data_IF_064647504110
#
_entry.id   IF_064647504110
#
_cell.length_a   1.000
_cell.length_b   1.000
_cell.length_c   1.000
_cell.angle_alpha   90.00
_cell.angle_beta   90.00
_cell.angle_gamma   90.00
#
_symmetry.space_group_name_H-M   'P 1'
#
loop_
_entity.id
_entity.type
_entity.pdbx_description
1 polymer ?
#
# COMPACT_ATOMS: atom_id res chain seq x y z
N UNK A 1 -19.68 -12.58 11.27
CA UNK A 1 -19.71 -11.23 10.40
C UNK A 1 -17.94 -10.59 10.99
N UNK A 2 -17.45 -10.23 10.19
CA UNK A 2 -16.21 -9.60 10.49
C UNK A 2 -16.06 -8.37 10.77
N UNK A 3 -15.10 -7.88 12.23
CA UNK A 3 -14.98 -6.55 12.85
C UNK A 3 -14.07 -5.47 12.30
N UNK A 4 -12.59 -6.35 11.68
CA UNK A 4 -11.92 -5.54 11.89
C UNK A 4 -11.05 -5.85 10.64
N UNK A 5 -10.24 -5.07 9.96
CA UNK A 5 -9.67 -5.32 9.11
C UNK A 5 -7.96 -4.63 9.44
N UNK A 6 -7.23 -5.61 8.83
CA UNK A 6 -5.95 -5.61 9.02
C UNK A 6 -5.01 -5.58 7.90
N UNK A 7 -4.27 -4.63 7.55
CA UNK A 7 -3.72 -4.36 6.47
C UNK A 7 -2.36 -3.72 6.66
N UNK A 8 -1.78 -3.72 4.90
CA UNK A 8 -0.34 -3.35 4.74
C UNK A 8 -0.76 -1.83 4.96
N UNK A 9 0.65 -0.87 5.62
CA UNK A 9 0.63 0.17 6.18
C UNK A 9 0.79 1.75 4.63
N UNK A 10 0.36 1.29 3.56
CA UNK A 10 1.30 1.32 2.06
C UNK A 10 0.16 2.05 1.30
N UNK A 11 0.16 2.64 0.27
CA UNK A 11 -1.10 2.65 -0.68
C UNK A 11 -1.82 1.35 -1.52
N UNK A 12 -1.29 0.03 -1.62
CA UNK A 12 -2.34 -0.63 -2.13
C UNK A 12 -3.01 -1.68 -0.72
N UNK A 13 -2.27 -1.53 0.35
CA UNK A 13 -3.26 -2.17 1.93
C UNK A 13 -3.92 -0.89 1.63
N UNK A 14 -3.70 0.50 1.63
CA UNK A 14 -5.10 1.00 1.96
C UNK A 14 -6.19 1.03 0.98
N UNK A 15 -5.99 0.94 -0.44
CA UNK A 15 -7.05 0.26 -1.52
C UNK A 15 -8.06 -0.85 -1.40
N UNK A 16 -7.04 -1.85 -0.86
CA UNK A 16 -7.58 -3.41 -0.33
C UNK A 16 -8.38 -2.42 0.65
N UNK A 17 -8.45 -2.34 2.01
CA UNK A 17 -8.93 -1.59 3.39
C UNK A 17 -10.00 -1.18 2.93
N UNK A 18 -10.26 -0.17 1.88
CA UNK A 18 -11.30 0.86 1.33
C UNK A 18 -12.15 -0.18 0.98
N UNK A 19 -11.96 -0.86 -0.38
CA UNK A 19 -12.88 -2.12 -0.79
C UNK A 19 -13.52 -2.94 0.57
N UNK A 20 -12.71 -3.67 0.93
CA UNK A 20 -13.16 -4.05 1.82
C UNK A 20 -14.23 -3.67 2.80
N UNK A 21 -13.47 -2.63 3.43
CA UNK A 21 -14.49 -1.35 4.13
C UNK A 21 -16.06 -0.77 3.79
N UNK A 22 -16.12 -0.80 2.54
CA UNK A 22 -17.30 -0.88 2.02
C UNK A 22 -17.96 -2.16 1.65
N UNK A 23 -17.71 -3.15 1.15
CA UNK A 23 -18.50 -4.03 0.99
C UNK A 23 -18.86 -4.58 2.28
N UNK A 24 -18.04 -4.83 3.49
CA UNK A 24 -18.34 -5.86 5.07
C UNK A 24 -19.17 -4.30 5.60
N UNK A 25 -19.00 -3.26 5.54
CA UNK A 25 -19.55 -2.13 6.63
C UNK A 25 -18.41 -2.55 7.70
N UNK A 26 -17.07 -2.64 7.68
CA UNK A 26 -15.89 -2.36 8.54
C UNK A 26 -15.09 -1.16 9.01
N UNK A 27 -15.51 -0.59 9.98
CA UNK A 27 -14.73 0.86 9.84
C UNK A 27 -13.46 1.29 10.80
N UNK A 28 -13.27 -0.90 11.43
CA UNK A 28 -12.28 -0.73 12.49
C UNK A 28 -11.02 -1.24 11.91
N UNK A 29 -10.17 -0.63 11.59
CA UNK A 29 -8.85 -0.47 10.49
C UNK A 29 -7.81 -0.61 11.72
N UNK A 30 -6.64 -1.61 11.49
CA UNK A 30 -5.46 -1.85 11.59
C UNK A 30 -4.51 -1.87 10.69
N UNK A 31 -3.83 -0.72 10.72
CA UNK A 31 -2.22 -0.54 9.58
C UNK A 31 -0.90 -0.81 10.08
N UNK A 32 -0.39 -2.10 9.67
CA UNK A 32 0.87 -2.90 10.52
C UNK A 32 1.66 -2.88 9.41
N UNK A 33 2.99 -3.74 9.42
CA UNK A 33 4.41 -3.98 8.69
C UNK A 33 3.83 -5.71 8.53
N UNK A 34 4.51 -6.66 7.42
CA UNK A 34 4.57 -7.79 7.03
C UNK A 34 4.90 -8.53 8.59
N UNK A 35 6.25 -7.78 9.02
CA UNK A 35 6.98 -8.21 10.07
C UNK A 35 6.20 -8.60 11.31
N UNK A 36 5.62 -7.41 11.68
CA UNK A 36 4.91 -7.74 12.94
C UNK A 36 3.71 -8.52 12.57
N UNK A 37 3.18 -9.17 11.58
CA UNK A 37 2.28 -10.34 11.39
C UNK A 37 2.89 -11.41 11.33
N UNK A 38 4.04 -11.48 10.78
CA UNK A 38 5.05 -12.70 10.59
C UNK A 38 5.47 -13.41 12.45
N UNK A 39 5.83 -12.26 13.09
CA UNK A 39 6.38 -12.68 14.35
C UNK A 39 4.97 -12.51 15.37
N UNK A 40 3.72 -12.64 15.25
CA UNK A 40 2.73 -12.73 15.49
C UNK A 40 2.97 -11.43 16.84
N UNK A 41 2.95 -10.52 16.07
CA UNK A 41 2.79 -9.38 17.32
C UNK A 41 1.79 -8.72 17.81
N UNK A 42 0.65 -8.99 16.54
CA UNK A 42 -0.68 -7.87 16.41
C UNK A 42 -1.67 -9.40 16.78
N UNK A 43 -2.42 -9.49 17.00
CA UNK A 43 -3.83 -10.52 17.39
C UNK A 43 -4.71 -10.66 16.32
N UNK A 44 -4.80 -11.21 15.65
CA UNK A 44 -5.72 -11.76 14.82
C UNK A 44 -6.64 -12.92 15.12
N UNK A 45 -7.46 -12.78 14.43
CA UNK A 45 -8.59 -14.21 14.89
C UNK A 45 -9.33 -13.99 13.61
N UNK A 46 -10.53 -15.51 13.43
CA UNK A 46 -11.50 -15.23 12.58
C UNK A 46 -12.36 -14.22 12.37
N UNK A 47 -12.55 -13.22 13.18
CA UNK A 47 -13.53 -12.17 12.85
C UNK A 47 -12.69 -11.57 12.30
N UNK A 48 -11.49 -11.45 11.44
CA UNK A 48 -10.80 -10.35 10.70
C UNK A 48 -10.17 -10.76 9.76
N UNK A 49 -10.38 -9.75 8.68
CA UNK A 49 -10.28 -9.87 7.27
C UNK A 49 -8.51 -9.41 7.62
N UNK A 50 -7.81 -10.01 6.57
CA UNK A 50 -6.10 -9.74 6.51
C UNK A 50 -6.24 -9.27 4.90
N UNK A 51 -5.71 -8.60 4.61
CA UNK A 51 -5.31 -7.37 3.19
C UNK A 51 -3.84 -7.75 3.07
N UNK A 52 -3.05 -8.33 2.18
CA UNK A 52 -1.43 -7.46 1.71
C UNK A 52 -0.53 -7.41 2.39
N UNK A 53 -0.05 -8.76 3.53
CA UNK A 53 0.30 -8.74 4.36
C UNK A 53 0.30 -10.89 4.70
N UNK A 54 1.28 -11.79 5.30
CA UNK A 54 1.36 -12.65 5.17
C UNK A 54 0.52 -13.60 6.08
N UNK A 55 0.29 -14.58 5.64
CA UNK A 55 -0.53 -15.46 6.57
C UNK A 55 -0.78 -15.55 8.08
N UNK A 56 -1.58 -14.88 8.44
CA UNK A 56 -1.12 -15.49 9.77
C UNK A 56 -1.68 -16.00 10.85
N UNK A 57 -2.03 -17.82 9.91
CA UNK A 57 -2.30 -18.71 10.48
C UNK A 57 -4.05 -18.99 10.77
N UNK A 58 -4.58 -17.81 11.42
CA UNK A 58 -5.77 -18.03 11.32
C UNK A 58 -6.61 -16.34 10.88
N UNK A 59 -7.39 -16.11 10.26
CA UNK A 59 -8.26 -15.23 10.31
C UNK A 59 -9.65 -15.88 9.46
N UNK A 60 -10.41 -14.63 9.29
CA UNK A 60 -11.55 -14.53 8.81
C UNK A 60 -11.67 -14.53 7.50
N UNK A 61 -10.74 -13.55 6.70
CA UNK A 61 -10.59 -13.67 5.10
C UNK A 61 -9.06 -13.65 5.12
N UNK A 62 -8.40 -14.33 3.91
CA UNK A 62 -6.96 -13.41 3.89
C UNK A 62 -7.14 -13.62 2.21
N UNK A 63 -6.64 -11.81 1.84
CA UNK A 63 -5.86 -11.39 0.72
C UNK A 63 -4.73 -10.63 0.27
N UNK A 64 -4.14 -11.62 -0.45
CA UNK A 64 -2.93 -11.20 -0.87
C UNK A 64 -2.13 -11.88 -2.20
N UNK A 65 -1.35 -11.09 -2.98
CA UNK A 65 -0.74 -11.46 -4.12
C UNK A 65 0.96 -11.75 -4.60
N UNK A 66 1.62 -11.79 -2.95
CA UNK A 66 2.82 -12.02 -2.99
C UNK A 66 3.57 -12.91 -3.35
N UNK A 67 4.36 -13.55 -4.08
CA UNK A 67 5.00 -14.82 -4.12
C UNK A 67 5.73 -15.50 -3.33
N UNK A 68 6.63 -14.65 -2.44
CA UNK A 68 7.18 -15.00 -0.93
C UNK A 68 6.11 -15.47 -0.20
N UNK A 69 5.24 -14.73 0.00
CA UNK A 69 4.16 -15.31 0.77
C UNK A 69 3.45 -17.01 0.75
N UNK A 70 3.17 -17.06 -0.78
CA UNK A 70 2.99 -18.42 -1.06
C UNK A 70 3.78 -19.42 -0.96
N UNK A 71 5.30 -19.19 -1.30
CA UNK A 71 6.39 -20.02 -0.70
C UNK A 71 6.28 -20.01 1.07
N UNK A 72 6.04 -19.39 1.53
CA UNK A 72 5.98 -19.50 3.25
C UNK A 72 4.76 -20.87 3.29
N UNK A 73 3.45 -20.28 2.92
CA UNK A 73 2.37 -21.25 3.11
C UNK A 73 2.74 -22.99 2.63
N UNK A 74 3.41 -23.03 1.48
CA UNK A 74 3.98 -23.89 0.60
C UNK A 74 5.17 -24.80 1.67
N UNK A 75 6.24 -23.84 2.31
CA UNK A 75 7.03 -24.86 3.10
C UNK A 75 6.01 -25.26 4.67
N UNK A 76 5.02 -24.83 5.17
CA UNK A 76 4.20 -24.96 6.15
C UNK A 76 3.01 -25.85 5.59
N UNK A 77 3.19 -26.59 4.58
CA UNK A 77 1.85 -27.72 3.98
C UNK A 77 0.82 -26.88 4.26
N UNK A 78 0.18 -25.38 3.94
CA UNK A 78 -0.89 -24.84 4.18
C UNK A 78 -1.08 -24.31 2.47
N UNK A 79 -2.47 -25.31 1.84
CA UNK A 79 -3.10 -24.72 0.51
C UNK A 79 -3.81 -23.52 0.65
N UNK A 80 -3.19 -22.84 -0.14
CA UNK A 80 -3.72 -21.22 0.12
C UNK A 80 -5.47 -21.17 -0.34
N UNK A 81 -5.37 -22.07 -1.65
CA UNK A 81 -6.73 -21.96 -1.66
C UNK A 81 -8.22 -22.80 -0.77
N UNK A 82 -7.53 -23.06 0.28
CA UNK A 82 -8.27 -23.44 1.51
C UNK A 82 -8.68 -22.16 2.25
N UNK A 83 -7.73 -20.84 2.60
CA UNK A 83 -8.04 -19.86 2.74
C UNK A 83 -8.98 -19.28 3.05
N UNK A 84 -9.97 -18.61 3.20
CA UNK A 84 -11.39 -17.88 2.91
C UNK A 84 -10.31 -16.54 2.36
N UNK A 85 -10.99 -15.82 1.62
CA UNK A 85 -10.74 -14.84 0.73
C UNK A 85 -10.01 -14.84 -0.98
N UNK A 86 -8.98 -14.84 -1.16
CA UNK A 86 -8.52 -14.80 -2.05
C UNK A 86 -6.83 -14.56 -2.15
N UNK A 87 -5.87 -15.65 -2.62
CA UNK A 87 -4.85 -15.59 -3.07
C UNK A 87 -4.49 -15.10 -4.70
N UNK A 88 -4.18 -14.42 -5.21
CA UNK A 88 -3.64 -14.62 -6.97
C UNK A 88 -2.63 -13.65 -7.03
N UNK A 89 -1.33 -14.05 -8.45
CA UNK A 89 -0.90 -12.96 -8.68
C UNK A 89 -1.07 -11.87 -9.60
N UNK A 90 -0.98 -10.95 -9.00
CA UNK A 90 -1.19 -9.77 -9.57
C UNK A 90 -0.72 -8.06 -9.29
N UNK A 91 -0.53 -7.02 -9.81
CA UNK A 91 0.01 -6.31 -9.73
C UNK A 91 -0.05 -5.73 -8.65
N UNK A 92 -1.03 -5.57 -7.76
CA UNK A 92 -1.77 -4.99 -6.13
C UNK A 92 -2.45 -6.09 -5.85
N UNK A 93 -2.29 -6.42 -4.26
CA UNK A 93 -3.11 -6.89 -3.85
C UNK A 93 -5.09 -6.35 -3.87
N UNK A 94 -4.77 -4.79 -3.95
CA UNK A 94 -6.31 -4.03 -4.33
C UNK A 94 -6.86 -4.76 -5.62
N UNK A 95 -6.04 -5.21 -6.61
CA UNK A 95 -6.63 -5.75 -7.82
C UNK A 95 -7.84 -6.99 -7.50
N UNK A 96 -6.56 -7.87 -6.35
CA UNK A 96 -7.07 -9.14 -6.17
C UNK A 96 -8.52 -9.29 -5.10
N UNK A 97 -8.83 -8.21 -4.26
CA UNK A 97 -9.76 -7.92 -3.34
C UNK A 97 -11.10 -7.39 -4.71
N UNK A 98 -10.33 -6.96 -5.78
CA UNK A 98 -11.33 -5.76 -6.53
C UNK A 98 -12.10 -7.03 -7.43
N UNK A 99 -11.24 -8.11 -8.27
CA UNK A 99 -11.26 -8.66 -8.72
C UNK A 99 -12.32 -9.83 -8.16
N UNK A 100 -11.94 -10.05 -6.90
CA UNK A 100 -13.05 -11.29 -5.84
C UNK A 100 -13.95 -10.74 -5.83
N UNK A 101 -14.43 -9.26 -5.31
CA UNK A 101 -16.31 -9.05 -5.63
C UNK A 101 -16.54 -8.85 -6.85
N UNK A 102 -15.97 -8.39 -7.93
CA UNK A 102 -16.35 -8.82 -9.29
C UNK A 102 -17.13 -10.37 -9.63
N UNK A 103 -16.29 -11.13 -9.32
CA UNK A 103 -16.45 -12.36 -9.60
C UNK A 103 -17.46 -12.96 -8.91
N UNK A 104 -18.22 -12.27 -7.78
CA UNK A 104 -19.56 -12.60 -6.86
C UNK A 104 -20.64 -11.65 -7.28
N UNK A 105 -20.24 -10.91 -8.56
CA UNK A 105 -21.74 -9.83 -8.66
C UNK A 105 -22.04 -8.89 -7.96
N UNK A 106 -21.00 -8.56 -7.08
CA UNK A 106 -21.24 -7.36 -6.15
C UNK A 106 -20.97 -6.24 -6.86
N UNK A 107 -21.87 -5.46 -7.06
CA UNK A 107 -21.64 -3.92 -7.54
C UNK A 107 -21.13 -3.08 -7.06
N UNK A 108 -19.40 -2.54 -6.84
CA UNK A 108 -19.36 -1.52 -6.29
C UNK A 108 -19.09 -0.40 -7.11
N UNK A 109 -19.11 1.11 -6.84
CA UNK A 109 -18.99 1.91 -7.17
C UNK A 109 -17.98 1.82 -8.21
N UNK A 110 -17.89 2.71 -9.46
CA UNK A 110 -17.38 2.35 -10.91
C UNK A 110 -15.82 3.42 -10.08
N UNK A 111 -15.96 4.11 -9.14
CA UNK A 111 -14.84 4.99 -9.26
C UNK A 111 -13.43 4.43 -8.43
N UNK A 112 -14.01 3.57 -8.17
CA UNK A 112 -13.22 2.36 -7.48
C UNK A 112 -12.23 1.31 -8.51
N UNK A 113 -12.49 1.27 -9.76
CA UNK A 113 -11.96 0.78 -10.85
C UNK A 113 -10.38 1.92 -11.16
N UNK A 114 -10.55 3.22 -11.01
CA UNK A 114 -9.61 4.39 -11.25
C UNK A 114 -8.47 3.96 -9.90
N UNK A 115 -8.80 3.56 -8.86
CA UNK A 115 -8.21 3.60 -7.47
C UNK A 115 -7.16 2.30 -7.91
N UNK A 116 -8.13 1.32 -7.82
CA UNK A 116 -7.20 -0.32 -8.30
C UNK A 116 -6.03 0.00 -9.68
N UNK A 117 -6.52 0.28 -10.54
CA UNK A 117 -5.70 0.80 -11.56
C UNK A 117 -4.48 1.85 -11.18
N UNK A 118 -4.48 2.60 -10.22
CA UNK A 118 -3.09 3.45 -9.81
C UNK A 118 -2.65 2.24 -8.92
N UNK A 119 -3.32 1.64 -7.83
CA UNK A 119 -2.68 0.70 -7.05
C UNK A 119 -1.47 -0.13 -7.75
N UNK A 120 -1.91 -0.76 -8.44
CA UNK A 120 -1.45 -1.72 -9.94
C UNK A 120 -0.10 -1.40 -10.35
N UNK A 121 -0.40 -0.12 -10.99
CA UNK A 121 1.27 0.81 -11.01
C UNK A 121 1.89 1.42 -10.06
N UNK A 122 1.34 1.31 -9.10
CA UNK A 122 2.22 1.79 -8.30
C UNK A 122 3.38 0.82 -7.71
N UNK A 123 2.19 0.03 -6.73
CA UNK A 123 2.80 -1.21 -6.19
C UNK A 123 3.97 -2.16 -7.51
N UNK A 124 3.35 -2.56 -8.59
CA UNK A 124 3.79 -3.04 -9.42
C UNK A 124 5.59 -2.37 -9.90
N UNK A 125 5.59 -0.94 -9.49
CA UNK A 125 6.69 -0.58 -10.30
C UNK A 125 6.68 -0.16 -11.61
N UNK A 126 5.40 -0.50 -12.55
CA UNK A 126 5.29 -0.66 -13.66
C UNK A 126 4.96 0.94 -14.53
N UNK A 127 6.35 1.90 -14.87
CA UNK A 127 6.40 2.89 -14.94
C UNK A 127 7.34 2.66 -16.45
N UNK A 128 6.75 3.38 -17.63
CA UNK A 128 7.47 3.07 -19.03
C UNK A 128 8.97 3.90 -18.87
N UNK A 129 8.94 4.76 -18.19
CA UNK A 129 10.37 5.44 -18.23
C UNK A 129 10.22 6.85 -16.74
N UNK A 130 10.95 7.22 -17.09
CA UNK A 130 11.14 8.42 -15.62
C UNK A 130 10.58 9.42 -15.47
N UNK A 131 10.34 9.94 -16.64
CA UNK A 131 8.94 11.13 -16.86
C UNK A 131 7.51 10.48 -16.45
N UNK A 132 7.14 9.36 -17.63
CA UNK A 132 6.33 8.37 -16.40
C UNK A 132 6.09 8.12 -14.75
N UNK A 133 7.21 7.57 -14.84
CA UNK A 133 7.15 7.94 -12.94
C UNK A 133 7.32 8.98 -12.22
N UNK A 134 8.07 10.12 -13.02
CA UNK A 134 7.28 11.10 -12.38
C UNK A 134 6.19 12.13 -12.52
N UNK A 135 5.28 11.95 -13.63
CA UNK A 135 4.12 12.58 -13.73
C UNK A 135 3.51 12.24 -12.53
N UNK A 136 2.76 13.43 -11.94
CA UNK A 136 2.14 13.45 -11.34
C UNK A 136 0.17 12.59 -11.43
N UNK A 137 0.16 11.71 -10.12
CA UNK A 137 -1.05 10.75 -9.82
C UNK A 137 -1.88 11.45 -9.37
N UNK A 138 -3.19 10.92 -9.18
CA UNK A 138 -3.71 10.81 -8.07
C UNK A 138 -3.55 10.04 -7.08
N UNK A 139 -3.49 9.12 -7.55
CA UNK A 139 -2.50 7.65 -6.46
C UNK A 139 -1.32 8.29 -6.19
N UNK A 140 -0.29 8.84 -6.98
CA UNK A 140 0.87 9.18 -6.62
C UNK A 140 0.96 10.15 -5.43
N UNK A 141 0.00 11.01 -5.73
CA UNK A 141 -0.14 11.97 -4.84
C UNK A 141 -0.66 11.10 -3.15
N UNK A 142 -1.57 10.63 -3.12
CA UNK A 142 -1.98 10.30 -1.96
C UNK A 142 -0.84 9.21 -1.04
N UNK A 143 0.15 8.20 -2.09
CA UNK A 143 0.90 7.50 -2.51
C UNK A 143 1.92 8.50 -0.94
N UNK A 144 2.56 9.49 -1.56
CA UNK A 144 3.56 10.77 -0.83
C UNK A 144 2.93 11.27 0.61
N UNK A 145 1.87 11.47 0.52
CA UNK A 145 0.73 11.79 1.47
C UNK A 145 1.18 10.25 3.10
N UNK A 146 1.13 9.56 2.60
CA UNK A 146 1.52 8.42 3.63
C UNK A 146 2.97 8.30 3.94
N UNK A 147 3.80 8.89 3.25
CA UNK A 147 5.38 8.89 4.16
C UNK A 147 5.97 9.88 4.19
N UNK A 148 5.01 10.86 4.72
CA UNK A 148 5.13 11.99 5.41
C UNK A 148 5.32 11.43 6.92
N UNK A 149 6.47 12.03 7.18
CA UNK A 149 6.98 12.20 9.01
C UNK A 149 5.89 12.30 9.94
N UNK A 150 5.47 11.59 10.57
CA UNK A 150 4.22 11.77 12.01
C UNK A 150 4.87 12.61 13.31
N UNK A 151 4.51 13.03 14.20
CA UNK A 151 4.79 13.25 15.27
C UNK A 151 4.82 11.81 16.22
N UNK A 152 3.68 11.03 16.06
CA UNK A 152 3.19 9.45 16.48
C UNK A 152 3.29 8.45 15.17
N UNK A 153 3.36 7.40 15.42
CA UNK A 153 2.24 6.32 14.88
C UNK A 153 0.71 6.87 14.85
N UNK A 154 0.07 6.79 15.58
CA UNK A 154 -1.31 7.02 16.31
C UNK A 154 -2.12 8.25 15.14
N UNK A 155 -1.10 9.09 14.82
CA UNK A 155 -1.23 10.13 13.94
C UNK A 155 -1.35 9.33 12.56
N UNK A 156 -0.33 8.93 12.33
CA UNK A 156 0.18 8.04 10.72
C UNK A 156 -1.47 7.11 10.66
N UNK A 157 -1.55 6.34 11.84
CA UNK A 157 -2.89 5.49 11.46
C UNK A 157 -4.35 6.37 11.43
N UNK A 158 -4.54 7.39 12.58
CA UNK A 158 -5.67 8.14 12.25
C UNK A 158 -5.89 9.07 10.68
N UNK A 159 -4.96 9.26 10.42
CA UNK A 159 -4.46 9.94 8.57
C UNK A 159 -4.83 8.71 7.97
N UNK A 160 -4.46 7.35 7.56
CA UNK A 160 -4.84 6.45 6.87
C UNK A 160 -6.85 5.60 7.04
N UNK A 161 -7.16 5.72 8.39
CA UNK A 161 -8.16 5.59 8.68
C UNK A 161 -9.23 6.78 8.17
N UNK A 162 -8.95 7.34 7.75
CA UNK A 162 -9.32 8.93 7.31
C UNK A 162 -9.44 8.53 6.01
N UNK A 163 -8.64 8.65 5.19
CA UNK A 163 -8.64 8.43 3.90
C UNK A 163 -9.93 7.10 3.31
N UNK A 164 -9.06 6.12 3.77
CA UNK A 164 -9.92 4.85 3.87
C UNK A 164 -11.56 5.58 3.56
N UNK A 165 -12.09 6.15 4.88
CA UNK A 165 -13.59 6.66 4.68
C UNK A 165 -13.44 7.23 4.05
N UNK A 166 -12.99 8.21 3.21
CA UNK A 166 -12.95 8.83 2.15
C UNK A 166 -13.81 8.07 0.70
N UNK A 167 -12.67 7.50 0.76
CA UNK A 167 -12.92 6.38 -0.50
C UNK A 167 -14.46 5.77 -0.47
N UNK A 168 -14.82 5.62 1.06
CA UNK A 168 -16.76 4.92 0.64
C UNK A 168 -17.48 6.26 0.15
N UNK A 169 -16.85 7.12 -0.76
CA UNK A 169 -17.99 8.21 -1.06
C UNK A 169 -17.31 8.81 -2.23
N UNK A 170 -16.30 9.05 -2.24
CA UNK A 170 -15.44 9.79 -3.35
C UNK A 170 -14.31 9.23 -4.23
N UNK A 171 -14.22 9.22 -5.43
CA UNK A 171 -13.26 9.05 -6.64
C UNK A 171 -12.12 9.60 -6.40
N UNK A 172 -11.27 8.97 -6.50
CA UNK A 172 -9.57 9.09 -5.82
C UNK A 172 -8.89 10.38 -6.58
N UNK A 173 -9.38 11.06 -7.93
CA UNK A 173 -9.02 12.72 -7.91
C UNK A 173 -9.73 13.62 -7.09
N UNK A 174 -10.70 13.47 -6.34
CA UNK A 174 -11.44 14.23 -5.45
C UNK A 174 -10.94 14.08 -4.38
N UNK A 175 -10.60 13.17 -3.73
CA UNK A 175 -9.84 12.72 -2.21
C UNK A 175 -8.31 13.35 -2.81
N UNK A 176 -7.38 13.22 -4.03
CA UNK A 176 -5.97 13.94 -4.00
C UNK A 176 -6.62 15.15 -4.05
N UNK A 177 -7.33 16.12 -4.41
CA UNK A 177 -7.77 16.93 -4.45
C UNK A 177 -7.88 18.21 -3.33
N UNK A 178 -8.28 17.04 -1.66
CA UNK A 178 -8.67 17.28 -0.58
C UNK A 178 -7.42 18.07 -0.04
N UNK A 179 -8.10 19.62 0.61
CA UNK A 179 -7.04 21.02 1.39
C UNK A 179 -6.00 19.41 1.97
N UNK A 180 -6.56 18.49 2.73
CA UNK A 180 -5.64 18.33 4.17
C UNK A 180 -4.73 17.09 3.33
N UNK A 181 -4.90 16.40 2.03
CA UNK A 181 -4.26 16.07 1.71
C UNK A 181 -3.32 16.61 0.40
N UNK A 182 -3.57 17.77 -0.01
CA UNK A 182 -3.00 18.60 -0.82
C UNK A 182 -1.71 19.39 -0.02
N UNK A 183 -2.07 19.74 1.52
CA UNK A 183 -1.31 20.24 2.66
C UNK A 183 -0.29 18.99 2.55
N UNK A 184 -0.44 17.60 2.84
CA UNK A 184 0.68 16.76 2.96
C UNK A 184 1.46 16.50 1.91
N UNK A 185 1.23 16.56 0.74
CA UNK A 185 1.74 16.09 -0.08
C UNK A 185 2.76 17.30 -0.41
N UNK A 186 2.36 18.81 -0.04
CA UNK A 186 3.45 19.81 -0.05
C UNK A 186 4.92 19.78 0.49
N UNK A 187 4.35 19.06 1.83
CA UNK A 187 5.53 18.78 3.07
C UNK A 187 6.32 17.65 2.51
N UNK A 188 5.94 16.32 1.68
CA UNK A 188 6.40 15.34 1.18
C UNK A 188 7.46 16.40 -0.08
N UNK A 189 6.55 16.67 -1.09
CA UNK A 189 7.92 17.36 -1.83
C UNK A 189 8.79 18.41 -1.60
N UNK A 190 8.25 19.18 -0.02
CA UNK A 190 9.82 20.12 0.21
C UNK A 190 11.05 18.93 1.09
N UNK A 191 10.25 17.93 1.59
CA UNK A 191 11.48 17.07 1.69
C UNK A 191 12.06 15.83 0.65
N UNK A 192 11.13 15.86 -0.62
CA UNK A 192 11.89 15.46 -1.51
C UNK A 192 12.72 16.16 -1.94
N UNK A 193 12.72 17.53 -2.14
CA UNK A 193 13.34 18.32 -2.84
C UNK A 193 14.68 18.63 -1.83
N UNK A 194 14.59 18.53 -0.75
CA UNK A 194 16.21 18.51 0.19
C UNK A 194 16.36 17.35 0.22
N UNK A 195 16.14 16.49 -0.18
CA UNK A 195 16.68 14.41 -0.40
C UNK A 195 17.19 14.59 -1.78
N UNK A 196 16.75 15.54 -2.79
CA UNK A 196 17.34 15.39 -4.06
C UNK A 196 18.62 16.53 -3.83
N UNK A 197 18.83 17.68 -3.34
CA UNK A 197 19.31 18.24 -3.57
C UNK A 197 21.00 17.65 -2.62
N UNK A 198 20.25 17.14 -1.46
CA UNK A 198 21.32 16.19 -0.52
C UNK A 198 22.03 15.35 -1.35
N UNK A 199 21.52 14.49 -2.07
CA UNK A 199 21.86 13.13 -3.17
C UNK A 199 22.75 13.85 -4.36
N UNK A 200 22.60 14.83 -4.67
CA UNK A 200 23.40 15.62 -5.79
C UNK A 200 24.46 15.87 -5.08
N UNK A 201 24.38 16.29 -3.95
CA UNK A 201 25.95 16.87 -3.16
C UNK A 201 26.88 15.92 -2.76
N UNK A 202 26.13 14.97 -2.38
CA UNK A 202 26.73 13.90 -1.24
C UNK A 202 27.03 12.44 -2.84
N UNK A 203 27.03 12.87 -4.39
CA UNK A 203 27.04 11.25 -5.32
C UNK A 203 28.35 11.83 -5.99
N UNK A 204 29.59 10.77 -5.80
CA UNK A 204 30.87 10.70 -6.28
C UNK A 204 30.90 9.06 -7.26
N UNK A 205 32.07 9.29 -7.50
CA UNK A 205 32.25 8.16 -8.65
C UNK A 205 33.68 7.46 -8.25
N UNK A 206 34.07 6.25 -8.56
CA UNK A 206 35.41 5.36 -8.62
C UNK A 206 36.08 5.92 -9.53
N UNK A 207 37.24 6.51 -9.49
CA UNK A 207 38.22 7.05 -10.63
C UNK A 207 38.01 5.84 -11.52
N UNK A 208 37.97 4.22 -11.74
CA UNK A 208 37.90 3.16 -12.23
C UNK A 208 36.94 3.25 -12.81
N UNK A 209 35.52 3.69 -12.63
CA UNK A 209 34.33 3.52 -13.42
C UNK A 209 34.18 4.56 -14.08
N UNK A 210 34.80 4.50 -15.67
CA UNK A 210 34.77 5.81 -16.21
C UNK A 210 33.63 5.76 -16.59
N UNK A 211 32.53 4.63 -16.52
CA UNK A 211 31.40 4.47 -17.29
C UNK A 211 30.04 5.20 -16.18
N UNK A 212 30.80 5.94 -15.34
CA UNK A 212 29.40 5.61 -13.98
C UNK A 212 28.51 4.52 -14.09
N UNK A 213 28.67 3.86 -14.22
CA UNK A 213 27.71 2.70 -13.66
C UNK A 213 26.97 2.46 -12.12
N UNK A 214 28.31 2.74 -11.41
CA UNK A 214 27.84 2.63 -9.64
C UNK A 214 27.83 4.00 -9.27
N UNK A 215 26.74 4.40 -8.66
CA UNK A 215 26.80 5.87 -8.06
C UNK A 215 27.28 5.74 -6.69
N UNK A 216 27.93 6.42 -6.10
CA UNK A 216 28.52 6.17 -4.81
C UNK A 216 27.45 7.44 -3.92
N UNK A 217 27.11 7.42 -3.07
CA UNK A 217 26.28 8.43 -2.41
C UNK A 217 26.73 8.19 -0.56
N UNK A 218 27.48 9.09 -0.24
CA UNK A 218 28.13 9.20 1.10
C UNK A 218 27.35 9.97 2.11
N UNK A 219 26.64 9.46 3.10
CA UNK A 219 25.88 10.23 4.22
C UNK A 219 25.90 10.36 5.25
N UNK A 220 27.56 9.72 5.14
CA UNK A 220 28.32 9.72 7.01
C UNK A 220 29.14 10.88 7.23
N UNK A 221 28.37 11.57 6.19
CA UNK A 221 29.08 13.41 6.90
C UNK A 221 27.70 14.15 7.72
N UNK A 222 26.43 13.18 8.27
CA UNK A 222 25.03 14.25 8.60
C UNK A 222 24.56 13.35 9.62
#
# INVERSE_FOLDING_TARGET
MYKRIITHADFDGLISAAICSHNFGIHFLIFTQPRLVAEAKISITKDDIVCDLPYPLECGMWFDHHDGNLEELEYRKIEAAKIPGRFEIRDSCARVVYDYFLDQNIRMPDYFADAVAEADIIDAFNYKDIDDWRTETPGKIIEATIKVKEASAEQKWQYLRNLVRHFDSRPIDEIAKMVSVRKRYHLYREEEQRMIEQIKNEISFLPQDVDHKIIIIDLTHH
#
